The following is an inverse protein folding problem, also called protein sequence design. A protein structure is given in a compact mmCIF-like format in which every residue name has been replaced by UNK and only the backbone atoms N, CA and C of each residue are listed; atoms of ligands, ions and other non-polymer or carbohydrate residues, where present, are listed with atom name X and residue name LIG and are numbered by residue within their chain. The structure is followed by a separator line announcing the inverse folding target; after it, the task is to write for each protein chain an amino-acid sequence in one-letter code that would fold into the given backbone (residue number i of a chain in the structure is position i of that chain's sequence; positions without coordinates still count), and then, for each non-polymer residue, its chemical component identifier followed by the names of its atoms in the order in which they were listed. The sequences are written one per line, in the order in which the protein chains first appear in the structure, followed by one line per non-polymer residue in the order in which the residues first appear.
data_IF_654241227410
#
_entry.id   IF_654241227410
#
_cell.length_a   1.000
_cell.length_b   1.000
_cell.length_c   1.000
_cell.angle_alpha   90.00
_cell.angle_beta   90.00
_cell.angle_gamma   90.00
#
_symmetry.space_group_name_H-M   'P 1'
#
loop_
_entity.id
_entity.type
_entity.pdbx_description
1 polymer ?
#
# COMPACT_ATOMS: atom_id res chain seq x y z
N UNK A 1 6.53 17.46 -45.04
CA UNK A 1 6.94 15.98 -45.47
C UNK A 1 7.37 15.16 -44.13
N UNK A 2 6.79 14.12 -43.85
CA UNK A 2 6.92 13.74 -42.86
C UNK A 2 8.13 12.36 -43.04
N UNK A 3 8.75 12.56 -42.34
CA UNK A 3 10.11 11.24 -42.68
C UNK A 3 9.32 9.78 -42.12
N UNK A 4 9.36 8.38 -43.01
CA UNK A 4 9.12 7.49 -42.00
C UNK A 4 10.13 6.96 -40.89
N UNK A 5 9.25 6.81 -40.06
CA UNK A 5 10.32 6.77 -38.79
C UNK A 5 10.41 5.14 -39.12
N UNK A 6 11.75 4.81 -39.72
CA UNK A 6 12.40 3.14 -39.63
C UNK A 6 12.26 2.80 -38.55
N UNK A 7 11.21 1.41 -38.10
CA UNK A 7 11.01 0.72 -37.01
C UNK A 7 12.48 0.01 -36.83
N UNK A 8 13.49 0.06 -36.01
CA UNK A 8 14.41 -1.01 -36.12
C UNK A 8 13.93 -2.26 -35.46
N UNK A 9 12.72 -2.46 -34.99
CA UNK A 9 12.26 -3.71 -34.23
C UNK A 9 12.14 -5.21 -35.15
N UNK A 10 12.61 -6.22 -35.06
CA UNK A 10 12.76 -7.46 -35.40
C UNK A 10 10.93 -7.93 -36.16
N UNK A 11 10.73 -8.27 -37.53
CA UNK A 11 9.83 -8.63 -38.14
C UNK A 11 9.05 -9.71 -37.14
N UNK A 12 10.34 -10.34 -36.40
CA UNK A 12 9.55 -11.10 -35.35
C UNK A 12 10.33 -11.22 -34.17
N UNK A 13 10.12 -11.25 -32.72
CA UNK A 13 10.74 -11.12 -31.50
C UNK A 13 10.40 -12.45 -31.07
N UNK A 14 11.88 -13.03 -30.61
CA UNK A 14 11.59 -14.12 -29.46
C UNK A 14 11.76 -13.82 -28.36
N UNK A 15 11.07 -13.97 -27.59
CA UNK A 15 11.10 -13.89 -25.93
C UNK A 15 12.13 -15.37 -25.47
N UNK A 16 13.36 -14.47 -25.18
CA UNK A 16 14.23 -16.20 -24.33
C UNK A 16 13.93 -15.33 -23.09
N UNK A 17 13.33 -16.88 -22.13
CA UNK A 17 13.04 -16.66 -21.01
C UNK A 17 11.59 -16.58 -20.21
N UNK A 18 11.30 -17.45 -19.63
CA UNK A 18 9.88 -17.43 -18.87
C UNK A 18 10.01 -15.97 -17.62
N UNK A 19 9.55 -14.98 -17.73
CA UNK A 19 9.22 -14.20 -16.88
C UNK A 19 8.30 -14.37 -15.44
N UNK A 20 8.43 -15.54 -15.33
CA UNK A 20 8.06 -15.73 -13.93
C UNK A 20 7.79 -15.27 -12.75
N UNK A 21 8.13 -14.29 -12.84
CA UNK A 21 8.04 -13.06 -11.83
C UNK A 21 6.56 -12.80 -11.32
N UNK A 22 5.84 -13.92 -9.91
CA UNK A 22 4.88 -13.05 -9.13
C UNK A 22 5.20 -12.25 -9.17
N UNK A 23 3.73 -11.02 -9.62
CA UNK A 23 3.77 -9.57 -9.47
C UNK A 23 3.39 -9.55 -8.46
N UNK A 24 3.50 -8.81 -7.52
CA UNK A 24 2.61 -8.37 -6.13
C UNK A 24 1.48 -7.84 -6.27
N UNK A 25 0.68 -7.42 -5.56
CA UNK A 25 -0.86 -7.09 -6.07
C UNK A 25 -0.68 -5.83 -7.01
N UNK A 26 -0.13 -4.74 -6.16
CA UNK A 26 -0.11 -3.95 -6.59
C UNK A 26 0.79 -3.52 -8.30
N UNK A 27 1.87 -4.44 -8.58
CA UNK A 27 2.09 -4.35 -9.74
C UNK A 27 1.19 -5.43 -10.54
N UNK A 28 0.49 -6.27 -10.20
CA UNK A 28 -0.42 -6.75 -10.58
C UNK A 28 -1.39 -5.98 -11.55
N UNK A 29 -2.06 -5.46 -10.97
CA UNK A 29 -3.24 -4.28 -10.81
C UNK A 29 -2.59 -3.83 -12.02
N UNK A 30 -1.78 -2.88 -11.74
CA UNK A 30 -0.83 -2.01 -12.64
C UNK A 30 -0.50 -2.26 -13.72
N UNK A 31 0.12 -3.02 -13.99
CA UNK A 31 0.19 -4.36 -15.20
C UNK A 31 -1.06 -4.21 -16.16
N UNK A 32 -2.10 -4.73 -15.39
CA UNK A 32 -2.95 -4.96 -16.42
C UNK A 32 -4.48 -4.00 -16.69
N UNK A 33 -3.72 -3.02 -15.64
CA UNK A 33 -4.72 -1.68 -16.15
C UNK A 33 -3.66 -0.90 -17.01
N UNK A 34 -2.60 -0.84 -17.58
CA UNK A 34 -1.87 -0.52 -18.63
C UNK A 34 -1.88 -1.40 -19.67
N UNK A 35 -1.85 -2.19 -19.88
CA UNK A 35 -1.94 -3.20 -20.99
C UNK A 35 -3.11 -3.08 -21.17
N UNK A 36 -4.80 -3.00 -20.56
CA UNK A 36 -6.10 -2.70 -21.21
C UNK A 36 -5.89 -1.40 -21.84
N UNK A 37 -5.22 -0.45 -21.42
CA UNK A 37 -5.17 0.94 -21.68
C UNK A 37 -4.77 0.75 -23.31
N UNK A 38 -3.46 0.27 -22.94
CA UNK A 38 -2.94 -0.05 -24.70
C UNK A 38 -3.79 -1.17 -25.65
N UNK A 39 -3.88 -1.67 -24.81
CA UNK A 39 -5.24 -3.21 -26.22
C UNK A 39 -6.50 -2.26 -26.36
N UNK A 40 -7.13 -1.08 -25.56
CA UNK A 40 -8.05 -0.27 -26.00
C UNK A 40 -8.19 0.67 -26.79
N UNK A 41 -7.26 1.63 -26.84
CA UNK A 41 -6.61 2.17 -27.90
C UNK A 41 -6.01 1.82 -29.62
N UNK A 42 -5.94 0.71 -29.54
CA UNK A 42 -5.85 -0.04 -31.01
C UNK A 42 -7.44 -0.05 -31.43
N UNK A 43 -6.55 -0.38 -32.83
CA UNK A 43 -8.04 -0.73 -33.75
C UNK A 43 -8.53 -2.14 -33.45
N UNK A 44 -9.56 -1.82 -32.72
CA UNK A 44 -10.40 -3.77 -32.01
C UNK A 44 -10.92 -4.29 -33.25
N UNK A 45 -11.41 -3.87 -34.28
CA UNK A 45 -11.66 -4.67 -35.93
C UNK A 45 -10.14 -5.41 -36.20
N UNK A 46 -8.98 -5.09 -36.17
CA UNK A 46 -7.94 -5.76 -36.12
C UNK A 46 -7.33 -6.50 -35.44
N UNK A 47 -7.69 -6.50 -33.79
CA UNK A 47 -7.37 -7.13 -32.72
C UNK A 47 -7.81 -8.51 -32.60
N UNK A 48 -9.35 -8.50 -33.52
CA UNK A 48 -10.34 -9.64 -33.19
C UNK A 48 -10.90 -10.37 -32.22
N UNK A 49 -10.64 -8.81 -30.77
CA UNK A 49 -11.30 -9.33 -30.05
C UNK A 49 -12.68 -9.14 -29.59
N UNK A 50 -13.05 -10.43 -29.51
CA UNK A 50 -14.30 -10.13 -29.05
C UNK A 50 -14.61 -8.98 -27.78
N UNK A 51 -15.75 -7.92 -27.83
CA UNK A 51 -16.40 -6.90 -27.37
C UNK A 51 -16.93 -7.83 -25.52
N UNK A 52 -17.16 -8.57 -25.42
CA UNK A 52 -17.53 -9.27 -24.05
C UNK A 52 -15.76 -9.57 -23.34
N UNK A 53 -14.76 -9.82 -23.87
CA UNK A 53 -13.60 -9.86 -23.18
C UNK A 53 -13.17 -8.71 -22.99
N UNK A 54 -12.97 -7.64 -23.77
CA UNK A 54 -12.85 -6.02 -23.09
C UNK A 54 -13.11 -5.45 -22.22
N UNK A 55 -15.40 -5.87 -22.16
CA UNK A 55 -15.61 -5.41 -20.86
C UNK A 55 -15.61 -6.53 -19.78
N UNK A 56 -14.62 -7.54 -20.09
CA UNK A 56 -14.98 -8.48 -18.64
C UNK A 56 -13.14 -8.11 -18.25
N UNK A 57 -12.50 -8.05 -18.86
CA UNK A 57 -10.86 -7.29 -18.12
C UNK A 57 -11.26 -5.85 -17.82
N UNK A 58 -11.99 -5.05 -18.14
CA UNK A 58 -12.43 -3.49 -17.40
C UNK A 58 -13.03 -4.23 -16.45
N UNK A 59 -13.43 -5.15 -16.04
CA UNK A 59 -14.32 -5.03 -14.72
C UNK A 59 -13.45 -5.61 -13.99
N UNK A 60 -12.32 -6.75 -14.54
CA UNK A 60 -11.94 -7.39 -13.66
C UNK A 60 -10.30 -6.39 -13.18
N UNK A 61 -10.48 -5.41 -13.98
CA UNK A 61 -9.20 -4.21 -13.56
C UNK A 61 -9.76 -3.76 -12.11
N UNK A 62 -11.01 -3.00 -13.04
CA UNK A 62 -11.82 -2.21 -11.69
C UNK A 62 -11.61 -3.40 -9.96
N UNK A 63 -11.91 -4.90 -10.20
CA UNK A 63 -11.90 -5.38 -8.58
C UNK A 63 -10.84 -5.59 -8.37
N UNK A 64 -9.57 -6.19 -9.36
CA UNK A 64 -8.19 -5.37 -8.78
C UNK A 64 -7.61 -4.08 -8.37
N UNK A 65 -7.75 -3.19 -8.47
CA UNK A 65 -7.50 -2.21 -8.41
C UNK A 65 -7.99 -1.79 -6.88
N UNK A 66 -9.38 -1.77 -6.50
CA UNK A 66 -10.32 -1.95 -4.97
C UNK A 66 -9.30 -2.75 -4.20
N UNK A 67 -8.74 -4.50 -4.60
CA UNK A 67 -8.60 -5.49 -3.89
C UNK A 67 -7.13 -4.51 -3.53
N UNK A 68 -6.22 -3.92 -4.47
CA UNK A 68 -5.10 -3.43 -3.98
C UNK A 68 -4.81 -2.20 -2.97
N UNK A 69 -6.30 -1.46 -3.00
CA UNK A 69 -6.52 0.00 -2.16
C UNK A 69 -6.81 -0.59 -0.84
N UNK A 70 -7.66 -1.48 -0.66
CA UNK A 70 -8.29 -2.25 0.46
C UNK A 70 -6.83 -3.15 1.32
N UNK A 71 -6.19 -3.59 0.35
CA UNK A 71 -4.77 -4.59 1.02
C UNK A 71 -4.44 -3.76 1.45
N UNK A 72 -3.56 -2.22 0.89
CA UNK A 72 -2.88 -0.98 1.02
C UNK A 72 -3.51 -0.23 2.44
N UNK A 73 -4.70 -0.13 2.57
CA UNK A 73 -5.34 0.67 3.70
C UNK A 73 -5.14 -0.67 4.65
N UNK A 74 -5.54 -1.73 4.67
CA UNK A 74 -5.68 -2.72 6.18
C UNK A 74 -3.83 -2.57 6.40
N UNK A 75 -3.30 -3.00 5.14
CA UNK A 75 -1.63 -2.77 5.66
C UNK A 75 -0.92 -1.09 6.95
N UNK A 76 -2.06 -0.47 5.87
CA UNK A 76 -1.31 0.82 6.85
C UNK A 76 -2.36 0.92 8.27
N UNK A 77 -3.69 0.39 8.53
CA UNK A 77 -4.10 0.61 9.26
C UNK A 77 -3.53 -0.36 10.91
N UNK A 78 -2.82 -1.59 10.21
CA UNK A 78 -2.26 -2.49 11.11
C UNK A 78 -0.80 -2.04 11.65
N UNK A 79 -0.35 -1.37 10.99
CA UNK A 79 0.66 -0.21 11.14
C UNK A 79 0.67 0.66 12.70
N UNK A 80 -0.69 1.27 11.95
CA UNK A 80 -1.04 2.09 13.23
C UNK A 80 -1.16 2.19 14.36
N UNK A 81 -2.37 0.68 14.83
CA UNK A 81 -2.14 -0.10 16.10
C UNK A 81 -1.18 -0.54 16.52
N UNK A 82 -0.18 -0.96 15.67
CA UNK A 82 1.26 -1.39 15.87
C UNK A 82 1.93 -0.67 17.02
N UNK A 83 1.83 1.00 16.64
CA UNK A 83 2.71 1.97 17.10
C UNK A 83 1.31 2.88 18.00
N UNK A 84 0.14 3.09 17.99
CA UNK A 84 -0.70 2.75 19.11
C UNK A 84 -0.42 2.03 20.66
N UNK A 85 -0.48 1.02 19.94
CA UNK A 85 -0.01 -0.57 21.65
C UNK A 85 1.30 0.15 22.04
N UNK A 86 2.34 0.36 21.34
CA UNK A 86 4.04 1.22 21.54
C UNK A 86 3.72 2.02 22.35
N UNK A 87 2.43 3.30 21.82
CA UNK A 87 2.60 4.33 22.34
C UNK A 87 2.13 4.04 24.39
N UNK A 88 1.07 3.34 24.34
CA UNK A 88 -0.24 2.75 25.19
C UNK A 88 0.94 2.19 26.38
N UNK A 89 1.86 1.53 25.61
CA UNK A 89 2.60 0.76 27.26
C UNK A 89 4.19 1.57 27.17
N UNK A 90 4.22 2.98 26.51
CA UNK A 90 5.56 3.81 27.13
C UNK A 90 4.64 4.97 27.83
N UNK A 91 3.43 5.34 27.79
CA UNK A 91 2.51 6.07 28.02
C UNK A 91 2.56 5.31 29.96
N UNK A 92 1.79 3.62 29.97
CA UNK A 92 1.73 3.07 30.81
C UNK A 92 2.99 3.04 31.76
N UNK A 93 4.08 2.94 31.01
CA UNK A 93 5.50 3.02 31.94
C UNK A 93 5.82 4.01 32.56
N UNK A 94 5.58 5.92 32.05
CA UNK A 94 5.53 6.77 32.91
C UNK A 94 4.36 6.94 33.59
N UNK A 95 3.29 6.93 33.58
CA UNK A 95 2.63 7.06 35.02
C UNK A 95 3.11 5.46 36.13
N UNK A 96 3.34 4.58 35.45
CA UNK A 96 3.89 3.77 36.90
C UNK A 96 5.20 4.45 37.67
N UNK A 97 6.07 4.69 36.71
CA UNK A 97 6.82 5.98 37.53
C UNK A 97 6.54 6.55 38.23
N UNK A 98 5.61 7.63 37.81
CA UNK A 98 5.30 8.94 38.23
C UNK A 98 4.53 8.21 39.19
N UNK A 99 3.52 7.19 39.71
CA UNK A 99 2.93 6.98 40.67
C UNK A 99 4.44 6.20 41.40
N UNK A 100 5.08 5.71 41.37
CA UNK A 100 6.44 5.17 42.33
C UNK A 100 6.74 6.33 43.29
N UNK A 101 7.11 7.15 42.51
CA UNK A 101 7.43 8.67 43.02
C UNK A 101 6.87 9.15 43.89
N UNK A 102 5.49 9.26 44.06
CA UNK A 102 4.75 9.55 45.06
C UNK A 102 5.40 9.11 46.34
N UNK A 103 6.19 8.11 46.49
CA UNK A 103 6.71 7.44 47.83
C UNK A 103 8.16 7.51 47.80
N UNK A 104 8.61 7.98 47.12
CA UNK A 104 10.40 8.52 47.02
C UNK A 104 10.69 9.22 48.37
N UNK A 105 11.92 8.87 48.55
CA UNK A 105 12.54 9.56 49.89
C UNK A 105 12.92 11.08 49.41
N UNK A 106 13.79 11.27 47.90
CA UNK A 106 13.65 12.65 47.46
C UNK A 106 12.19 13.24 47.68
N UNK A 107 12.04 14.58 48.14
CA UNK A 107 11.43 15.49 48.06
C UNK A 107 10.72 16.16 47.22
N UNK A 108 11.62 16.56 46.42
CA UNK A 108 11.74 17.38 45.41
C UNK A 108 10.59 16.51 44.04
N UNK A 109 11.52 14.84 44.17
CA UNK A 109 10.52 14.16 43.04
C UNK A 109 9.08 13.74 43.78
N UNK A 110 8.98 13.57 44.92
CA UNK A 110 7.56 13.03 45.73
C UNK A 110 6.70 13.87 45.21
N UNK A 111 6.96 15.48 45.51
CA UNK A 111 6.47 16.67 45.42
C UNK A 111 5.67 16.50 43.92
N UNK A 112 6.95 16.78 43.31
CA UNK A 112 6.47 16.61 41.90
C UNK A 112 5.55 15.49 41.06
N UNK A 113 5.58 14.40 41.92
CA UNK A 113 4.71 13.02 41.35
C UNK A 113 3.31 13.62 42.04
N UNK A 114 3.37 13.83 42.93
CA UNK A 114 2.06 14.44 43.60
C UNK A 114 1.19 15.20 42.93
N UNK A 115 1.61 16.02 42.30
CA UNK A 115 1.21 17.11 41.38
C UNK A 115 0.65 16.58 40.17
N UNK A 116 1.62 16.06 39.40
CA UNK A 116 1.71 15.18 38.29
C UNK A 116 -0.09 14.19 38.45
N UNK A 117 0.02 13.59 39.40
CA UNK A 117 -1.19 12.58 39.62
C UNK A 117 -2.35 13.07 40.25
N UNK A 118 -2.59 14.51 40.65
CA UNK A 118 -3.84 15.01 40.89
C UNK A 118 -4.23 15.33 39.68
N UNK A 119 -3.68 15.51 38.10
CA UNK A 119 -3.98 15.86 36.99
C UNK A 119 -4.00 14.58 35.91
N UNK A 120 -3.77 13.74 36.23
CA UNK A 120 -3.83 12.45 35.24
C UNK A 120 -4.71 11.14 35.19
N UNK A 121 -5.58 11.63 36.45
CA UNK A 121 -6.44 10.43 36.91
C UNK A 121 -7.67 9.95 35.34
#
# INVERSE_FOLDING_TARGET
EMKPIESTLPRVMKFEGDNRKMYNLSLHAQFHFLQYGLVKAADQAKLKIPAAVMTTWEAANKSETQLDQESTASEHTAKLLALDNERDNILSNIFYVVRGYRYSSEASKKEAALRLSATVS
#
